data_IF_613510517800
#
_entry.id   IF_613510517800
#
_cell.length_a   1.000
_cell.length_b   1.000
_cell.length_c   1.000
_cell.angle_alpha   90.00
_cell.angle_beta   90.00
_cell.angle_gamma   90.00
#
_symmetry.space_group_name_H-M   'P 1'
#
loop_
_entity.id
_entity.type
_entity.pdbx_description
1 polymer ?
#
# COMPACT_ATOMS: atom_id res chain seq x y z
N UNK A 1 19.02 1.92 -13.97
CA UNK A 1 17.76 0.62 -13.57
C UNK A 1 17.10 1.63 -12.27
N UNK A 2 15.79 1.84 -12.57
CA UNK A 2 14.91 2.70 -11.69
C UNK A 2 14.80 1.56 -10.95
N UNK A 3 14.86 2.17 -9.44
CA UNK A 3 13.91 1.58 -8.25
C UNK A 3 13.33 2.05 -8.15
N UNK A 4 11.49 1.37 -8.16
CA UNK A 4 9.94 1.94 -8.31
C UNK A 4 10.04 1.69 -6.97
N UNK A 5 9.87 3.04 -6.32
CA UNK A 5 9.24 3.37 -4.83
C UNK A 5 7.74 2.57 -4.96
N UNK A 6 8.34 1.83 -3.52
CA UNK A 6 7.04 0.83 -3.79
C UNK A 6 5.87 1.15 -2.67
N UNK A 7 5.70 2.13 -2.53
CA UNK A 7 4.16 2.97 -1.91
C UNK A 7 4.39 4.07 -2.23
N UNK A 8 3.33 3.85 -4.02
CA UNK A 8 2.38 5.04 -4.29
C UNK A 8 1.65 4.32 -4.71
N UNK A 9 0.11 5.05 -4.19
CA UNK A 9 -1.28 4.89 -4.91
C UNK A 9 -1.48 3.84 -5.05
N UNK A 10 -2.63 3.27 -4.36
CA UNK A 10 -3.15 2.10 -5.57
C UNK A 10 -2.60 0.74 -4.76
N UNK A 11 -1.72 0.37 -3.96
CA UNK A 11 -0.94 -0.85 -3.82
C UNK A 11 -2.05 -1.43 -3.08
N UNK A 12 -1.56 -2.97 -2.74
CA UNK A 12 -3.21 -4.22 -2.46
C UNK A 12 -2.64 -3.82 -1.06
N UNK A 13 -4.05 -4.12 -0.16
CA UNK A 13 -3.76 -4.23 1.80
C UNK A 13 -2.69 -5.07 1.54
N UNK A 14 -2.01 -5.30 2.39
CA UNK A 14 -0.95 -6.64 2.22
C UNK A 14 -1.98 -7.21 3.10
N UNK A 15 -2.72 -7.64 3.52
CA UNK A 15 -3.69 -8.68 4.38
C UNK A 15 -3.57 -10.02 4.16
N UNK A 16 -3.47 -10.97 4.15
CA UNK A 16 -4.03 -12.64 3.39
C UNK A 16 -5.31 -12.76 4.94
N UNK A 17 -6.14 -13.24 3.98
CA UNK A 17 -7.06 -14.79 4.09
C UNK A 17 -6.97 -15.37 4.59
N UNK A 18 -7.00 -16.26 6.12
CA UNK A 18 -7.05 -17.45 5.88
C UNK A 18 -8.04 -18.31 5.38
N UNK A 19 -8.13 -19.96 5.08
CA UNK A 19 -8.93 -21.11 4.85
C UNK A 19 -10.57 -20.26 5.90
N UNK A 20 -10.58 -19.64 7.04
CA UNK A 20 -11.67 -19.50 7.78
C UNK A 20 -12.26 -17.90 7.08
N UNK A 21 -11.60 -16.81 6.14
CA UNK A 21 -11.48 -15.95 5.99
C UNK A 21 -11.66 -14.52 6.86
N UNK A 22 -10.59 -14.93 7.61
CA UNK A 22 -9.96 -14.13 8.55
C UNK A 22 -8.50 -13.39 8.26
N UNK A 23 -8.52 -11.98 8.91
CA UNK A 23 -7.18 -11.20 8.35
C UNK A 23 -6.26 -12.22 9.45
N UNK A 24 -4.88 -12.66 8.87
CA UNK A 24 -3.99 -12.94 9.19
C UNK A 24 -2.98 -11.83 9.35
N UNK A 25 -2.59 -11.30 10.69
CA UNK A 25 -1.69 -10.32 11.02
C UNK A 25 -0.16 -10.54 10.82
N UNK A 26 0.33 -12.11 10.51
CA UNK A 26 1.57 -12.35 10.70
C UNK A 26 2.23 -11.71 9.76
N UNK A 27 3.50 -10.50 9.89
CA UNK A 27 4.07 -9.78 9.39
C UNK A 27 4.94 -10.73 8.45
N UNK A 28 5.44 -10.32 7.04
CA UNK A 28 7.07 -10.15 6.63
C UNK A 28 6.90 -9.66 5.36
N UNK A 29 6.19 -9.90 4.28
CA UNK A 29 6.04 -10.29 2.80
C UNK A 29 5.70 -8.86 2.10
N UNK A 30 6.34 -7.85 2.65
CA UNK A 30 6.21 -6.56 1.80
C UNK A 30 7.57 -6.27 0.93
N UNK A 31 7.40 -5.79 -0.26
CA UNK A 31 6.06 -5.09 -0.98
C UNK A 31 5.24 -6.38 -1.18
N UNK A 32 4.33 -5.97 -1.75
CA UNK A 32 3.05 -6.72 -2.49
C UNK A 32 2.71 -6.37 -3.70
N UNK A 33 3.47 -6.97 -4.94
CA UNK A 33 3.81 -6.50 -6.00
C UNK A 33 2.25 -6.61 -7.10
N UNK A 34 1.78 -5.54 -7.22
CA UNK A 34 0.47 -5.61 -8.37
C UNK A 34 0.87 -6.15 -9.63
N UNK A 35 -0.04 -7.00 -10.08
CA UNK A 35 0.24 -7.52 -11.35
C UNK A 35 0.11 -7.01 -12.23
N UNK A 36 0.84 -7.20 -13.38
CA UNK A 36 0.69 -6.15 -14.49
C UNK A 36 -0.88 -6.28 -14.87
N UNK A 37 -1.55 -5.11 -15.56
CA UNK A 37 -3.05 -4.79 -15.73
C UNK A 37 -2.90 -4.24 -16.97
N UNK A 38 -3.58 -5.08 -18.21
CA UNK A 38 -3.68 -5.06 -19.68
C UNK A 38 -4.42 -4.10 -20.07
N UNK A 39 -5.43 -3.80 -19.24
CA UNK A 39 -6.50 -3.16 -19.79
C UNK A 39 -6.93 -2.21 -18.29
N UNK A 40 -7.37 -0.33 -18.48
CA UNK A 40 -7.25 0.05 -17.35
C UNK A 40 -8.78 0.99 -17.58
N UNK A 41 -9.35 0.66 -18.45
CA UNK A 41 -11.22 1.16 -18.37
C UNK A 41 -11.92 0.77 -16.97
N UNK A 42 -12.78 1.59 -16.89
CA UNK A 42 -13.52 1.37 -15.69
C UNK A 42 -14.73 0.65 -16.16
N UNK A 43 -15.32 -0.20 -15.59
CA UNK A 43 -16.11 -1.61 -15.74
C UNK A 43 -17.51 -1.25 -14.92
N UNK A 44 -18.73 -1.67 -15.34
CA UNK A 44 -19.65 -1.78 -14.01
C UNK A 44 -19.65 -2.99 -13.59
N UNK A 45 -20.08 -2.73 -12.34
CA UNK A 45 -20.01 -4.21 -11.66
C UNK A 45 -21.33 -5.79 -12.34
N UNK A 46 -22.31 -5.03 -13.23
CA UNK A 46 -23.01 -5.71 -13.41
C UNK A 46 -22.60 -6.88 -14.25
N UNK A 47 -21.62 -6.32 -15.50
CA UNK A 47 -21.26 -7.24 -16.66
C UNK A 47 -20.55 -8.24 -16.10
N UNK A 48 -20.93 -9.69 -16.30
CA UNK A 48 -20.18 -10.51 -16.46
C UNK A 48 -18.89 -11.34 -16.80
N UNK A 49 -17.72 -10.65 -16.35
CA UNK A 49 -16.87 -10.41 -16.18
C UNK A 49 -16.45 -11.96 -16.02
N UNK A 50 -16.02 -12.59 -17.53
CA UNK A 50 -14.94 -13.26 -17.63
C UNK A 50 -13.43 -12.82 -16.87
N UNK A 51 -13.06 -14.02 -16.07
CA UNK A 51 -11.50 -13.61 -14.97
C UNK A 51 -10.61 -13.48 -15.80
N UNK A 52 -11.10 -12.05 -16.70
CA UNK A 52 -9.53 -10.93 -17.50
C UNK A 52 -8.52 -10.38 -16.99
N UNK A 53 -9.22 -9.95 -15.64
CA UNK A 53 -7.57 -9.31 -14.58
C UNK A 53 -7.03 -10.05 -14.25
N UNK A 54 -5.07 -9.82 -14.55
CA UNK A 54 -4.84 -10.81 -13.40
C UNK A 54 -4.73 -11.13 -12.03
N UNK A 55 -5.13 -9.52 -11.65
CA UNK A 55 -5.61 -9.57 -10.15
C UNK A 55 -6.82 -10.45 -9.24
N UNK A 56 -7.51 -10.62 -10.05
CA UNK A 56 -8.63 -11.65 -9.79
C UNK A 56 -8.44 -13.54 -10.30
N UNK A 57 -7.63 -13.06 -11.26
CA UNK A 57 -7.13 -14.72 -11.31
C UNK A 57 -6.64 -15.55 -10.41
N UNK A 58 -6.93 -16.62 -10.29
CA UNK A 58 -6.48 -17.75 -8.97
C UNK A 58 -4.99 -17.26 -8.68
N UNK A 59 -4.34 -17.39 -9.50
CA UNK A 59 -2.87 -17.31 -9.76
C UNK A 59 -2.18 -16.50 -8.82
N UNK A 60 -2.63 -15.42 -9.32
CA UNK A 60 -2.42 -14.09 -8.23
C UNK A 60 -2.96 -13.23 -7.06
N UNK A 61 -4.24 -13.80 -7.25
CA UNK A 61 -5.01 -14.01 -5.83
C UNK A 61 -4.82 -14.99 -4.25
N UNK A 62 -4.36 -16.43 -4.98
CA UNK A 62 -3.99 -17.25 -3.93
C UNK A 62 -2.32 -17.06 -3.82
N UNK A 63 -2.07 -17.39 -2.60
CA UNK A 63 -0.67 -17.82 -2.25
C UNK A 63 -0.30 -19.10 -1.32
N UNK A 64 0.55 -19.94 -1.39
CA UNK A 64 0.87 -21.12 -0.41
C UNK A 64 2.00 -20.28 -0.07
N UNK A 65 1.92 -20.20 1.54
CA UNK A 65 2.75 -19.95 2.77
C UNK A 65 2.98 -20.81 3.84
N UNK A 66 4.43 -20.89 4.27
CA UNK A 66 4.47 -21.45 5.44
C UNK A 66 5.23 -20.34 6.56
N UNK A 67 3.93 -20.53 7.52
CA UNK A 67 3.88 -19.17 8.92
C UNK A 67 4.48 -19.68 9.89
N UNK A 68 5.32 -21.40 9.96
CA UNK A 68 5.30 -22.05 11.32
C UNK A 68 4.49 -23.29 11.29
N UNK A 69 3.51 -23.34 10.75
CA UNK A 69 2.24 -24.29 10.60
C UNK A 69 2.41 -25.03 9.44
N UNK A 70 3.33 -24.97 8.92
CA UNK A 70 3.59 -26.04 7.04
C UNK A 70 2.88 -25.24 6.04
N UNK A 71 3.08 -25.52 5.15
CA UNK A 71 2.30 -25.20 4.13
C UNK A 71 0.73 -24.85 3.70
N UNK A 72 0.31 -23.47 3.71
CA UNK A 72 -1.01 -23.46 3.79
C UNK A 72 -1.38 -22.40 3.01
N UNK A 73 -2.73 -22.36 1.97
CA UNK A 73 -3.37 -21.71 0.83
C UNK A 73 -3.61 -20.70 2.10
N UNK A 74 -3.52 -19.17 1.64
CA UNK A 74 -3.75 -18.19 1.96
C UNK A 74 -4.49 -17.19 0.24
N UNK A 75 -5.61 -16.82 0.87
CA UNK A 75 -6.12 -15.44 0.00
C UNK A 75 -5.52 -14.37 -0.04
N UNK A 76 -5.08 -13.41 -1.09
CA UNK A 76 -4.46 -11.72 -0.60
C UNK A 76 -5.88 -10.78 -0.70
N UNK A 77 -5.80 -9.80 0.53
CA UNK A 77 -6.39 -8.91 0.33
C UNK A 77 -6.95 -8.57 -1.70
N UNK A 78 -8.27 -8.22 -1.77
CA UNK A 78 -7.99 -7.55 -3.20
C UNK A 78 -8.29 -6.38 -3.55
N UNK A 79 -8.44 -5.67 -1.98
CA UNK A 79 -8.53 -4.34 -2.32
C UNK A 79 -7.11 -3.61 -2.06
N UNK A 80 -7.38 -2.39 -2.67
CA UNK A 80 -6.59 -1.90 -2.75
C UNK A 80 -6.68 -0.67 -1.50
N UNK A 81 -5.44 -0.05 -0.82
CA UNK A 81 -5.56 1.14 -0.77
C UNK A 81 -5.75 2.26 -0.86
N UNK A 82 -6.48 2.85 -0.76
CA UNK A 82 -7.10 4.06 -1.38
C UNK A 82 -6.39 5.40 -1.48
N UNK A 83 -6.81 6.08 -2.53
CA UNK A 83 -5.27 6.63 -2.94
C UNK A 83 -5.06 8.10 -1.83
N UNK A 84 -5.91 8.22 -0.99
CA UNK A 84 -5.79 9.25 0.03
C UNK A 84 -4.34 8.99 0.87
N UNK A 85 -4.51 7.44 1.14
CA UNK A 85 -3.37 6.50 2.40
C UNK A 85 -2.20 7.10 1.66
N UNK A 86 -1.54 7.31 0.76
CA UNK A 86 -0.22 7.99 0.45
C UNK A 86 -0.56 9.58 0.58
N UNK A 87 -0.99 9.95 0.97
CA UNK A 87 -1.15 11.86 0.79
C UNK A 87 -1.04 11.51 2.20
N UNK A 88 -1.64 11.02 3.05
CA UNK A 88 -1.08 11.02 4.91
C UNK A 88 0.49 11.19 4.96
N UNK A 89 1.18 10.39 4.67
CA UNK A 89 2.76 10.41 4.76
C UNK A 89 3.67 10.78 3.78
N UNK A 90 3.28 11.50 2.39
CA UNK A 90 4.51 11.39 1.62
C UNK A 90 5.31 12.91 2.14
N UNK A 91 5.13 13.55 2.68
CA UNK A 91 6.09 14.37 3.28
C UNK A 91 7.09 14.11 4.12
N UNK A 92 7.09 12.85 4.99
CA UNK A 92 7.86 11.92 5.40
C UNK A 92 8.94 11.40 4.85
N UNK A 93 8.71 10.93 3.51
CA UNK A 93 9.47 10.61 2.52
C UNK A 93 10.12 10.96 1.48
N UNK A 94 10.01 12.50 1.85
CA UNK A 94 10.72 13.35 0.94
C UNK A 94 12.21 13.73 1.79
N UNK A 95 11.51 13.52 3.16
CA UNK A 95 13.17 13.61 4.24
C UNK A 95 13.91 12.60 3.71
N UNK A 96 13.84 11.41 3.35
CA UNK A 96 14.47 10.38 3.42
C UNK A 96 14.16 9.58 2.06
N UNK A 97 14.30 9.63 0.78
CA UNK A 97 13.31 9.57 -0.31
C UNK A 97 14.08 8.00 -1.04
N UNK A 98 15.38 7.86 -0.51
CA UNK A 98 16.29 6.63 -0.84
C UNK A 98 16.49 5.33 -0.28
N UNK A 99 16.19 5.70 0.97
CA UNK A 99 16.01 4.02 2.19
C UNK A 99 15.29 3.61 1.99
N UNK A 100 15.73 2.39 1.75
CA UNK A 100 15.52 0.58 1.44
C UNK A 100 14.96 -0.14 2.43
N UNK A 101 15.60 0.13 3.62
CA UNK A 101 15.60 -0.46 4.52
C UNK A 101 14.48 0.15 5.90
N UNK A 102 14.23 1.29 5.92
CA UNK A 102 13.02 1.56 6.15
C UNK A 102 12.22 3.07 5.83
N UNK A 103 11.35 3.32 6.48
CA UNK A 103 10.66 4.46 6.26
C UNK A 103 10.70 5.80 6.30
N UNK A 104 11.49 6.04 7.01
CA UNK A 104 12.44 7.25 7.47
C UNK A 104 13.28 7.32 8.37
N UNK A 105 14.44 7.43 8.71
CA UNK A 105 15.53 7.23 9.44
C UNK A 105 14.65 8.14 10.58
N UNK A 106 15.00 7.67 11.70
CA UNK A 106 14.63 8.12 13.01
C UNK A 106 15.78 9.73 13.11
N UNK A 107 17.03 9.56 12.29
CA UNK A 107 17.88 10.95 12.77
C UNK A 107 17.67 12.09 11.83
N UNK A 108 16.97 11.29 10.82
CA UNK A 108 16.55 12.44 9.50
C UNK A 108 15.37 13.02 9.79
N UNK A 109 14.48 12.72 10.39
CA UNK A 109 13.03 12.35 10.53
C UNK A 109 13.37 13.36 11.64
N UNK A 110 13.61 13.40 13.10
CA UNK A 110 14.10 14.25 14.20
C UNK A 110 14.99 15.45 13.52
N UNK A 111 15.24 15.42 12.67
CA UNK A 111 16.41 16.80 12.25
C UNK A 111 15.40 17.67 11.51
N UNK A 112 14.41 17.13 10.26
CA UNK A 112 13.66 18.16 9.81
C UNK A 112 12.18 17.74 10.56
N UNK A 113 11.51 17.11 11.49
CA UNK A 113 10.30 17.20 12.27
C UNK A 113 10.51 17.08 13.96
N UNK A 114 11.28 18.00 14.33
CA UNK A 114 11.50 18.42 15.73
C UNK A 114 11.77 19.73 15.86
N UNK A 115 11.47 20.35 14.78
CA UNK A 115 11.28 22.07 15.31
C UNK A 115 9.79 22.59 16.04
N UNK A 116 10.12 23.94 16.49
CA UNK A 116 9.07 24.01 17.43
C UNK A 116 7.71 23.69 17.42
N UNK A 117 7.32 23.99 16.16
CA UNK A 117 6.42 23.21 15.79
C UNK A 117 5.63 22.03 15.45
N UNK A 118 6.33 21.28 16.08
CA UNK A 118 6.86 19.65 15.58
C UNK A 118 6.13 18.70 14.41
N UNK A 119 6.32 19.58 13.57
CA UNK A 119 6.27 19.18 11.72
C UNK A 119 6.51 19.81 11.06
N UNK A 120 5.67 20.12 9.84
CA UNK A 120 6.26 20.84 8.47
C UNK A 120 5.86 22.71 9.08
N UNK A 121 7.10 23.29 9.08
CA UNK A 121 6.71 24.97 9.32
C UNK A 121 5.85 25.40 8.42
N UNK A 122 5.84 25.07 7.09
CA UNK A 122 4.71 25.87 6.24
C UNK A 122 3.78 24.75 5.22
N UNK A 123 2.69 25.10 5.60
CA UNK A 123 1.79 23.87 4.47
C UNK A 123 1.50 24.64 4.08
N UNK A 124 1.23 25.23 2.86
CA UNK A 124 0.25 25.83 1.27
C UNK A 124 -0.76 24.83 0.74
N UNK A 125 -1.86 24.95 0.59
CA UNK A 125 -2.41 24.30 0.26
C UNK A 125 -4.30 24.75 0.23
N UNK A 126 -4.87 24.40 -0.57
CA UNK A 126 -6.87 24.81 -1.09
C UNK A 126 -7.11 23.91 0.24
N UNK A 127 -8.56 24.72 0.73
CA UNK A 127 -9.51 24.50 1.80
C UNK A 127 -10.13 23.38 1.16
N UNK A 128 -10.14 22.89 -0.07
CA UNK A 128 -10.82 21.21 -0.13
C UNK A 128 -10.12 19.99 0.25
N UNK A 129 -8.73 20.48 0.77
CA UNK A 129 -8.08 19.43 1.99
C UNK A 129 -8.43 19.20 2.75
N UNK A 130 -8.67 20.21 3.84
CA UNK A 130 -9.23 20.37 4.97
C UNK A 130 -10.04 19.41 5.97
N UNK A 131 -11.11 18.29 5.01
CA UNK A 131 -11.71 17.40 5.73
C UNK A 131 -11.05 15.35 5.09
N UNK A 132 -10.18 15.94 4.65
CA UNK A 132 -9.32 14.53 3.93
C UNK A 132 -7.94 14.66 4.44
N UNK A 133 -7.62 15.40 4.06
CA UNK A 133 -5.99 15.36 3.97
C UNK A 133 -5.21 15.70 5.09
N UNK A 134 -5.81 16.76 5.76
CA UNK A 134 -5.77 17.62 6.67
C UNK A 134 -6.00 17.03 8.11
N UNK A 135 -6.42 15.71 8.41
CA UNK A 135 -6.87 15.17 9.66
C UNK A 135 -6.21 13.98 9.97
#
# INVERSE_FOLDING_TARGET
MAVQPTAILGGTVPDRLDKDGLPNPYPRIVPVELPELIDWAPRSLDEKVTLNHHWQSRDWSTTILDLGNGPQEYIRELNTMPQWAGSCWYYLRYLDPLNSEEFVSEDIEKYWMSGETGGVDLYVGGVEHAVLHLL
#
